data_IF_820123980613
#
_entry.id   IF_820123980613
#
_cell.length_a   1.000
_cell.length_b   1.000
_cell.length_c   1.000
_cell.angle_alpha   90.00
_cell.angle_beta   90.00
_cell.angle_gamma   90.00
#
_symmetry.space_group_name_H-M   'P 1'
#
loop_
_entity.id
_entity.type
_entity.pdbx_description
1 polymer ?
#
# COMPACT_ATOMS: atom_id res chain seq x y z
N UNK A 1 18.18 6.41 8.86
CA UNK A 1 18.32 4.71 8.71
C UNK A 1 18.40 3.66 9.97
N UNK A 2 18.20 4.22 11.24
CA UNK A 2 18.40 3.26 12.53
C UNK A 2 17.38 3.01 13.11
N UNK A 3 15.98 3.39 12.62
CA UNK A 3 14.56 3.39 13.22
C UNK A 3 13.89 2.05 13.82
N UNK A 4 14.01 1.12 12.36
CA UNK A 4 13.51 -0.11 12.67
C UNK A 4 14.58 -1.38 12.27
N UNK A 5 14.62 -2.75 13.56
CA UNK A 5 15.30 -3.18 13.64
C UNK A 5 15.71 -3.52 11.91
N UNK A 6 16.79 -4.15 11.26
CA UNK A 6 16.70 -4.68 10.37
C UNK A 6 16.18 -6.35 9.80
N UNK A 7 16.76 -6.79 11.24
CA UNK A 7 16.26 -8.40 11.46
C UNK A 7 14.87 -8.66 11.81
N UNK A 8 14.29 -7.60 12.12
CA UNK A 8 12.59 -7.78 12.50
C UNK A 8 11.92 -7.46 11.46
N UNK A 9 12.61 -6.76 10.40
CA UNK A 9 12.29 -6.44 8.62
C UNK A 9 12.36 -7.65 8.21
N UNK A 10 13.28 -8.07 8.01
CA UNK A 10 13.80 -9.30 7.13
C UNK A 10 12.62 -10.51 7.43
N UNK A 11 12.51 -10.74 8.88
CA UNK A 11 11.24 -11.64 9.17
C UNK A 11 9.91 -11.34 8.44
N UNK A 12 9.45 -9.84 8.51
CA UNK A 12 8.09 -9.55 7.95
C UNK A 12 8.36 -10.02 6.23
N UNK A 13 9.45 -9.35 5.83
CA UNK A 13 9.03 -9.84 4.32
C UNK A 13 9.53 -11.21 3.79
N UNK A 14 10.03 -12.09 4.90
CA UNK A 14 10.33 -13.38 4.54
C UNK A 14 9.48 -14.35 5.05
N UNK A 15 8.46 -13.82 5.50
CA UNK A 15 7.59 -14.73 6.82
C UNK A 15 6.33 -15.63 5.99
N UNK A 16 6.51 -15.80 4.13
CA UNK A 16 5.68 -16.66 3.52
C UNK A 16 6.10 -18.11 3.19
N UNK A 17 7.13 -18.48 3.99
CA UNK A 17 7.40 -19.90 4.50
C UNK A 17 7.33 -19.98 5.74
N UNK A 18 7.04 -20.58 6.28
CA UNK A 18 7.04 -21.08 7.69
C UNK A 18 8.13 -22.11 7.66
N UNK A 19 9.34 -21.64 8.30
CA UNK A 19 10.37 -22.36 8.57
C UNK A 19 10.25 -23.16 9.26
N UNK A 20 10.73 -24.29 9.42
CA UNK A 20 10.87 -26.00 9.95
C UNK A 20 11.02 -25.49 11.20
N UNK A 21 10.18 -25.83 12.20
CA UNK A 21 9.89 -25.37 13.62
C UNK A 21 10.93 -26.60 14.71
N UNK A 22 11.58 -25.80 14.36
CA UNK A 22 12.65 -26.43 15.68
C UNK A 22 11.99 -26.87 17.35
N UNK A 23 11.05 -26.30 17.32
CA UNK A 23 10.60 -26.63 18.71
C UNK A 23 9.42 -27.09 18.75
N UNK A 24 8.69 -28.33 19.17
CA UNK A 24 7.54 -28.93 19.16
C UNK A 24 6.35 -28.17 19.50
N UNK A 25 5.36 -27.66 18.69
CA UNK A 25 4.17 -27.21 18.26
C UNK A 25 3.36 -28.12 19.83
N UNK A 26 2.72 -26.57 20.56
CA UNK A 26 1.86 -27.20 21.66
C UNK A 26 0.17 -27.64 21.02
N UNK A 27 -0.49 -28.62 21.98
CA UNK A 27 -1.61 -29.10 21.67
C UNK A 27 -2.72 -27.93 21.33
N UNK A 28 -2.83 -27.06 20.43
CA UNK A 28 -3.65 -26.21 20.03
C UNK A 28 -4.47 -26.30 18.61
N UNK A 29 -5.46 -26.75 18.74
CA UNK A 29 -6.45 -26.87 17.01
C UNK A 29 -6.38 -25.35 16.45
N UNK A 30 -6.57 -24.22 17.03
CA UNK A 30 -6.15 -23.19 16.75
C UNK A 30 -5.30 -22.49 16.04
N UNK A 31 -3.77 -23.40 16.50
CA UNK A 31 -2.56 -22.76 16.06
C UNK A 31 -2.20 -23.56 14.57
N UNK A 32 -1.96 -22.75 14.18
CA UNK A 32 -1.60 -24.15 12.58
C UNK A 32 0.43 -23.99 12.74
N UNK A 33 0.40 -24.86 11.91
CA UNK A 33 1.97 -25.17 12.01
C UNK A 33 2.94 -24.15 11.12
N UNK A 34 2.00 -23.58 10.37
CA UNK A 34 3.01 -22.03 9.91
C UNK A 34 3.05 -20.82 10.87
N UNK A 35 1.71 -21.14 11.10
CA UNK A 35 1.83 -19.91 12.57
C UNK A 35 2.65 -20.15 13.44
N UNK A 36 2.71 -21.43 13.96
CA UNK A 36 3.64 -21.76 15.14
C UNK A 36 5.55 -21.61 14.40
N UNK A 37 5.27 -21.85 12.79
CA UNK A 37 7.06 -21.63 12.38
C UNK A 37 7.09 -20.22 12.57
N UNK A 38 6.58 -18.85 12.80
CA UNK A 38 6.71 -17.98 12.94
C UNK A 38 6.90 -17.44 14.47
N UNK A 39 6.28 -18.12 15.23
CA UNK A 39 6.56 -18.27 16.79
C UNK A 39 7.48 -18.44 17.14
N UNK A 40 8.33 -19.61 16.11
CA UNK A 40 9.69 -20.24 16.65
C UNK A 40 10.53 -19.23 15.97
N UNK A 41 10.41 -18.72 14.55
CA UNK A 41 11.72 -17.50 13.99
C UNK A 41 11.66 -16.25 14.77
N UNK A 42 10.57 -15.52 15.52
CA UNK A 42 10.64 -14.75 16.65
C UNK A 42 11.26 -15.21 17.58
N UNK A 43 11.38 -16.48 18.02
CA UNK A 43 12.51 -17.07 19.52
C UNK A 43 13.56 -16.93 19.06
N UNK A 44 14.22 -17.54 17.52
CA UNK A 44 15.32 -17.62 17.52
C UNK A 44 16.34 -16.08 17.33
N UNK A 45 15.70 -15.45 17.37
CA UNK A 45 16.34 -13.90 17.27
C UNK A 45 17.04 -13.69 18.61
N UNK A 46 16.21 -14.56 19.80
CA UNK A 46 17.07 -14.14 21.33
C UNK A 46 17.73 -13.02 21.52
N UNK A 47 16.69 -12.49 21.87
CA UNK A 47 16.88 -10.74 22.18
C UNK A 47 15.52 -10.00 22.97
N UNK A 48 15.28 -9.43 23.89
CA UNK A 48 14.68 -8.93 24.22
C UNK A 48 13.33 -8.46 23.50
N UNK A 49 12.44 -8.03 23.39
CA UNK A 49 11.35 -9.25 23.82
C UNK A 49 11.11 -10.57 23.62
N UNK A 50 12.05 -10.73 22.24
CA UNK A 50 11.18 -12.14 21.67
C UNK A 50 12.60 -13.29 22.78
N UNK A 51 13.29 -13.16 23.93
CA UNK A 51 13.73 -14.19 24.47
C UNK A 51 12.63 -15.13 25.33
N UNK A 52 12.71 -16.60 24.98
CA UNK A 52 11.94 -17.35 25.39
C UNK A 52 11.02 -17.73 24.83
N UNK A 53 10.63 -16.56 23.90
CA UNK A 53 9.44 -16.15 23.53
C UNK A 53 8.39 -17.35 22.91
N UNK A 54 8.78 -18.30 22.52
CA UNK A 54 7.87 -19.58 21.89
C UNK A 54 7.81 -20.45 23.32
N UNK A 55 8.61 -20.60 24.23
CA UNK A 55 8.05 -21.28 25.67
C UNK A 55 6.74 -20.20 26.56
N UNK A 56 7.64 -19.37 26.55
CA UNK A 56 6.35 -18.00 26.98
C UNK A 56 5.06 -18.26 26.38
N UNK A 57 4.81 -18.40 25.02
CA UNK A 57 3.81 -18.71 23.91
C UNK A 57 2.92 -19.62 24.72
N UNK A 58 3.69 -20.96 24.54
CA UNK A 58 3.23 -21.80 25.28
C UNK A 58 2.20 -22.04 26.69
N UNK A 59 3.35 -21.33 27.80
CA UNK A 59 2.54 -21.29 28.87
C UNK A 59 1.88 -20.66 29.28
N UNK A 60 1.45 -19.17 28.43
CA UNK A 60 0.24 -18.22 28.14
C UNK A 60 -0.89 -18.66 26.85
N UNK A 61 -0.85 -20.06 26.68
CA UNK A 61 -1.53 -20.47 25.43
C UNK A 61 -3.29 -20.27 25.51
N UNK A 62 -3.62 -20.08 26.41
CA UNK A 62 -5.16 -19.56 26.56
C UNK A 62 -5.15 -17.75 26.36
N UNK A 63 -4.15 -17.16 26.96
CA UNK A 63 -4.26 -15.83 27.04
C UNK A 63 -4.27 -15.42 25.01
N UNK A 64 -3.07 -16.42 24.47
CA UNK A 64 -3.16 -16.23 22.98
C UNK A 64 -4.11 -16.41 22.45
N UNK A 65 -4.99 -17.63 22.77
CA UNK A 65 -6.49 -18.06 22.39
C UNK A 65 -7.56 -16.62 22.04
N UNK A 66 -7.32 -15.51 23.35
CA UNK A 66 -8.32 -14.56 23.09
C UNK A 66 -7.55 -13.82 22.48
N UNK A 67 -6.57 -13.55 21.85
CA UNK A 67 -5.96 -12.71 20.96
C UNK A 67 -6.71 -13.19 20.09
N UNK A 68 -6.45 -14.88 19.79
CA UNK A 68 -7.12 -15.13 18.39
C UNK A 68 -8.27 -14.88 18.22
N UNK A 69 -9.01 -15.64 18.53
CA UNK A 69 -10.66 -15.37 18.67
C UNK A 69 -10.86 -14.10 18.48
N UNK A 70 -10.39 -12.97 19.13
CA UNK A 70 -11.04 -11.22 18.88
C UNK A 70 -11.41 -10.83 17.58
N UNK A 71 -12.28 -9.98 17.25
CA UNK A 71 -12.22 -9.44 16.10
C UNK A 71 -11.28 -8.05 16.14
N UNK A 72 -10.54 -7.98 17.03
CA UNK A 72 -9.62 -6.53 17.21
C UNK A 72 -8.69 -6.99 18.67
N UNK A 73 -7.63 -7.91 17.70
CA UNK A 73 -6.80 -8.14 18.30
C UNK A 73 -5.93 -7.03 18.70
N UNK A 74 -5.34 -6.17 18.34
CA UNK A 74 -5.11 -5.28 18.70
C UNK A 74 -5.26 -4.04 20.15
N UNK A 75 -6.53 -4.10 20.11
CA UNK A 75 -7.03 -3.46 21.33
C UNK A 75 -7.28 -4.25 23.00
N UNK A 76 -7.72 -5.84 22.48
CA UNK A 76 -7.15 -6.73 23.79
C UNK A 76 -6.01 -6.75 24.49
N UNK A 77 -5.81 -6.73 25.59
CA UNK A 77 -4.57 -7.11 26.67
C UNK A 77 -3.39 -8.34 26.29
N UNK A 78 -2.24 -8.32 25.65
CA UNK A 78 -1.80 -9.47 25.14
C UNK A 78 -1.30 -9.83 26.51
N UNK A 79 -0.65 -11.70 26.86
CA UNK A 79 -0.21 -12.12 27.32
C UNK A 79 1.16 -11.28 28.05
N UNK A 80 1.11 -11.54 29.22
CA UNK A 80 2.24 -10.79 29.74
C UNK A 80 2.47 -9.25 29.97
N UNK A 81 1.52 -8.65 29.37
CA UNK A 81 1.84 -6.81 29.21
C UNK A 81 2.84 -6.70 28.01
N UNK A 82 2.60 -7.83 26.85
CA UNK A 82 3.34 -7.96 25.69
C UNK A 82 3.43 -6.82 24.84
N UNK A 83 2.06 -6.33 25.09
CA UNK A 83 1.48 -5.17 23.98
C UNK A 83 2.19 -4.04 24.37
N UNK A 84 2.15 -3.75 26.06
CA UNK A 84 2.46 -2.24 26.15
C UNK A 84 4.16 -2.21 26.28
N UNK A 85 4.92 -3.19 26.14
CA UNK A 85 6.48 -2.89 26.00
C UNK A 85 7.02 -3.31 24.92
N UNK A 86 6.14 -3.61 23.48
CA UNK A 86 6.91 -3.74 22.18
C UNK A 86 6.50 -2.89 21.43
N UNK A 87 7.34 -2.78 20.65
CA UNK A 87 7.29 -1.69 19.54
C UNK A 87 5.91 -1.91 18.52
N UNK A 88 5.32 -0.82 17.40
CA UNK A 88 4.49 -1.35 16.76
C UNK A 88 5.06 -2.59 15.35
N UNK A 89 6.35 -1.96 15.10
CA UNK A 89 6.54 -3.63 14.49
C UNK A 89 6.84 -4.51 14.96
N UNK A 90 7.10 -4.76 16.41
CA UNK A 90 7.28 -6.14 17.10
C UNK A 90 5.51 -6.71 17.21
N UNK A 91 4.53 -5.95 17.73
CA UNK A 91 3.29 -5.87 17.49
C UNK A 91 3.04 -6.87 16.53
N UNK A 92 3.11 -6.17 15.13
CA UNK A 92 2.89 -6.66 13.69
C UNK A 92 3.12 -8.06 13.38
N UNK A 93 4.83 -8.31 13.68
CA UNK A 93 5.11 -9.49 13.88
C UNK A 93 4.92 -10.81 14.49
N UNK A 94 3.75 -10.34 15.93
CA UNK A 94 3.15 -11.06 17.12
C UNK A 94 2.25 -11.36 16.39
N UNK A 95 1.31 -10.43 15.52
CA UNK A 95 0.36 -10.67 15.11
C UNK A 95 0.39 -11.63 13.92
N UNK A 96 1.12 -11.08 13.07
CA UNK A 96 1.28 -12.19 11.83
C UNK A 96 1.61 -13.68 12.23
N UNK A 97 2.36 -13.80 13.37
CA UNK A 97 2.09 -15.29 14.35
C UNK A 97 0.99 -15.95 14.83
N UNK A 98 0.49 -15.01 15.09
CA UNK A 98 -0.97 -15.83 15.85
C UNK A 98 -2.22 -15.16 14.70
N UNK A 99 -2.27 -13.99 14.12
CA UNK A 99 -3.43 -14.08 13.64
C UNK A 99 -3.16 -13.08 12.36
N UNK A 100 -2.90 -13.82 10.90
CA UNK A 100 -2.45 -12.85 9.99
C UNK A 100 -3.24 -12.57 9.09
N UNK A 101 -4.37 -12.01 9.17
CA UNK A 101 -5.50 -11.78 8.73
C UNK A 101 -5.21 -10.18 9.37
N UNK A 102 -4.79 -9.73 10.65
CA UNK A 102 -4.53 -8.60 11.46
C UNK A 102 -3.53 -7.84 11.26
N UNK A 103 -2.48 -8.57 10.51
CA UNK A 103 -0.97 -8.04 10.20
C UNK A 103 -1.12 -6.56 9.29
N UNK A 104 -2.16 -6.23 8.41
CA UNK A 104 -2.44 -5.41 7.44
C UNK A 104 -2.61 -4.00 8.44
N UNK A 105 -3.67 -4.14 8.97
CA UNK A 105 -4.08 -3.31 9.96
C UNK A 105 -2.83 -2.71 11.11
N UNK A 106 -2.07 -3.75 11.95
CA UNK A 106 -1.41 -3.63 12.84
C UNK A 106 -0.18 -2.72 11.75
N UNK A 107 0.45 -2.84 10.48
CA UNK A 107 1.24 -2.30 9.92
C UNK A 107 1.02 -0.62 9.65
N UNK A 108 -0.83 -0.96 9.20
CA UNK A 108 -1.10 0.56 9.05
C UNK A 108 -0.61 1.41 10.88
N UNK A 109 -0.31 0.84 11.42
CA UNK A 109 0.08 1.18 12.56
C UNK A 109 1.33 1.45 12.72
N UNK A 110 2.27 0.73 12.32
CA UNK A 110 3.72 1.06 12.08
C UNK A 110 3.76 2.66 11.44
N UNK A 111 3.23 2.64 10.36
CA UNK A 111 3.46 3.57 9.08
C UNK A 111 3.18 5.00 9.79
N UNK A 112 1.33 5.17 10.84
CA UNK A 112 0.68 5.93 11.44
C UNK A 112 1.95 6.31 12.20
N UNK A 113 2.66 5.31 13.30
CA UNK A 113 3.48 6.03 14.18
C UNK A 113 4.66 6.41 13.96
N UNK A 114 5.32 5.98 12.59
CA UNK A 114 6.41 7.01 12.19
C UNK A 114 6.87 7.82 10.90
N UNK A 115 5.76 7.74 9.90
CA UNK A 115 5.32 8.42 8.90
C UNK A 115 3.87 9.64 9.25
N UNK A 116 3.15 9.32 10.05
CA UNK A 116 2.00 9.90 10.16
C UNK A 116 0.77 9.22 9.32
N UNK A 117 -0.39 10.04 9.64
CA UNK A 117 -1.37 9.10 9.33
C UNK A 117 -1.93 9.64 8.01
N UNK A 118 -1.40 10.47 7.25
CA UNK A 118 -1.56 10.84 6.02
C UNK A 118 -0.66 9.87 4.96
N UNK A 119 -0.06 9.42 5.79
CA UNK A 119 0.41 8.27 4.56
C UNK A 119 -0.72 6.70 4.41
N UNK A 120 -1.68 6.84 5.06
CA UNK A 120 -2.55 5.63 5.12
C UNK A 120 -3.99 5.85 4.51
N UNK A 121 -3.85 7.64 4.37
CA UNK A 121 -4.69 7.95 3.79
C UNK A 121 -4.80 8.72 2.06
N UNK A 122 -5.71 8.31 1.24
CA UNK A 122 -4.98 8.47 -0.33
C UNK A 122 -5.28 9.95 -0.02
N UNK A 123 -4.02 11.07 -1.06
CA UNK A 123 -4.48 12.40 -0.95
C UNK A 123 -5.75 12.52 -1.66
N UNK A 124 -6.56 13.88 -1.38
CA UNK A 124 -7.59 14.15 -1.99
C UNK A 124 -7.09 14.77 -3.69
N UNK A 125 -7.76 14.05 -4.68
CA UNK A 125 -7.65 14.85 -5.99
C UNK A 125 -7.34 15.73 -6.23
N UNK A 126 -6.34 16.92 -6.67
CA UNK A 126 -6.38 18.11 -6.88
C UNK A 126 -6.01 18.38 -8.62
N UNK A 127 -6.75 18.72 -8.94
CA UNK A 127 -6.33 19.07 -10.56
C UNK A 127 -5.85 20.36 -10.22
N UNK A 128 -6.18 21.49 -9.86
CA UNK A 128 -5.35 22.60 -9.98
C UNK A 128 -3.81 22.51 -9.37
N UNK A 129 -3.55 21.56 -8.40
CA UNK A 129 -2.28 21.55 -7.88
C UNK A 129 -1.44 20.77 -8.59
N UNK A 130 -2.04 19.83 -9.55
CA UNK A 130 -1.18 19.19 -10.27
C UNK A 130 -1.03 19.89 -11.74
N UNK A 131 -2.30 20.38 -11.95
CA UNK A 131 -1.85 21.85 -13.13
C UNK A 131 -0.49 22.48 -13.46
N UNK A 132 -0.17 23.35 -11.72
CA UNK A 132 0.88 24.47 -11.25
C UNK A 132 1.87 23.72 -11.03
N UNK A 133 2.17 21.83 -10.93
CA UNK A 133 3.32 21.61 -11.02
C UNK A 133 3.43 21.18 -12.68
N UNK A 134 2.88 21.41 -13.86
CA UNK A 134 2.53 20.58 -14.94
C UNK A 134 3.31 21.49 -15.90
N UNK A 135 3.63 21.40 -17.15
CA UNK A 135 4.45 22.16 -18.24
C UNK A 135 3.39 21.37 -19.07
N UNK A 136 4.39 22.71 -20.42
CA UNK A 136 3.90 21.59 -22.06
C UNK A 136 5.05 21.38 -22.28
N UNK A 137 5.65 21.02 -21.31
CA UNK A 137 6.55 19.65 -21.48
C UNK A 137 6.34 18.72 -20.27
N UNK A 138 5.59 18.59 -19.76
CA UNK A 138 5.70 17.66 -18.84
C UNK A 138 4.21 17.12 -18.42
N UNK A 139 3.45 16.33 -19.68
CA UNK A 139 2.02 16.11 -19.63
C UNK A 139 1.58 15.36 -17.97
N UNK A 140 0.02 15.65 -17.97
CA UNK A 140 -0.80 15.42 -17.10
C UNK A 140 -1.50 14.13 -17.51
N UNK A 141 -1.42 13.22 -16.59
CA UNK A 141 -1.85 11.70 -16.83
C UNK A 141 -2.58 11.32 -15.95
N UNK A 142 -3.57 10.68 -16.12
CA UNK A 142 -5.32 10.33 -15.24
C UNK A 142 -5.29 8.87 -15.12
N UNK A 143 -5.05 8.24 -14.49
CA UNK A 143 -5.62 7.10 -14.20
C UNK A 143 -6.74 6.91 -13.56
N UNK A 144 -7.50 6.28 -14.33
CA UNK A 144 -9.18 6.21 -14.21
C UNK A 144 -9.76 4.82 -13.21
N UNK A 145 -10.35 5.35 -12.36
CA UNK A 145 -10.74 3.78 -11.88
C UNK A 145 -12.15 3.63 -13.00
N UNK A 146 -12.73 2.51 -13.16
CA UNK A 146 -14.17 1.82 -14.02
C UNK A 146 -15.35 3.09 -13.39
N UNK A 147 -15.81 3.91 -14.35
CA UNK A 147 -16.84 5.08 -14.42
C UNK A 147 -16.55 6.71 -13.70
N UNK A 148 -15.20 6.44 -13.32
CA UNK A 148 -14.68 7.94 -13.38
C UNK A 148 -14.10 8.45 -14.60
N UNK A 149 -14.73 9.87 -14.86
CA UNK A 149 -14.42 10.88 -16.00
C UNK A 149 -13.91 12.06 -15.65
N UNK A 150 -12.30 12.51 -15.85
CA UNK A 150 -12.08 13.77 -15.21
C UNK A 150 -12.48 14.89 -15.84
N UNK A 151 -13.23 14.88 -17.53
CA UNK A 151 -13.71 15.59 -18.12
C UNK A 151 -14.02 16.84 -17.92
N UNK A 152 -15.30 16.94 -17.01
CA UNK A 152 -15.80 17.72 -16.14
C UNK A 152 -15.44 18.54 -15.49
N UNK A 153 -14.15 18.24 -14.74
CA UNK A 153 -13.24 19.20 -13.84
C UNK A 153 -11.89 19.52 -14.88
N UNK A 154 -11.49 19.19 -15.61
CA UNK A 154 -10.54 19.57 -16.97
C UNK A 154 -10.98 20.79 -17.80
N UNK A 155 -12.29 20.35 -18.06
CA UNK A 155 -13.10 21.52 -19.04
C UNK A 155 -13.08 23.07 -17.72
N UNK A 156 -13.79 22.58 -16.48
CA UNK A 156 -13.54 23.72 -15.29
C UNK A 156 -12.44 24.51 -15.48
N UNK A 157 -11.17 23.49 -15.42
CA UNK A 157 -10.10 24.12 -14.99
C UNK A 157 -9.78 24.70 -16.27
N UNK A 158 -9.74 24.34 -17.65
CA UNK A 158 -9.64 25.05 -18.86
C UNK A 158 -10.24 26.38 -19.03
N UNK A 159 -11.44 26.77 -18.23
CA UNK A 159 -12.17 27.62 -18.48
C UNK A 159 -11.62 28.75 -17.80
N UNK A 160 -11.26 27.94 -16.15
CA UNK A 160 -10.64 29.36 -14.81
C UNK A 160 -9.17 29.75 -15.24
N UNK A 161 -8.38 28.94 -16.45
CA UNK A 161 -6.97 29.35 -16.85
C UNK A 161 -7.56 29.83 -18.49
N UNK A 162 -9.26 30.32 -19.12
CA UNK A 162 -8.87 31.12 -20.21
C UNK A 162 -8.53 29.65 -21.62
N UNK A 163 -8.42 28.89 -21.05
CA UNK A 163 -8.00 27.43 -22.66
C UNK A 163 -9.51 27.29 -23.03
N UNK A 164 -10.60 27.06 -22.21
CA UNK A 164 -11.78 26.55 -22.74
C UNK A 164 -12.06 26.82 -23.89
N UNK A 165 -11.72 28.06 -24.88
CA UNK A 165 -11.88 27.54 -26.62
C UNK A 165 -10.41 26.83 -27.41
N UNK A 166 -9.88 26.47 -26.26
CA UNK A 166 -8.12 26.19 -27.36
C UNK A 166 -8.18 25.06 -26.41
N UNK A 167 -8.90 23.97 -26.76
CA UNK A 167 -9.11 22.54 -26.04
C UNK A 167 -9.72 21.49 -27.36
N UNK A 168 -8.51 20.27 -27.41
CA UNK A 168 -8.82 19.78 -28.39
C UNK A 168 -9.04 18.41 -28.14
N UNK A 169 -10.28 17.56 -27.96
CA UNK A 169 -10.12 16.18 -27.48
C UNK A 169 -9.79 15.19 -28.51
N UNK A 170 -9.17 13.91 -28.14
CA UNK A 170 -9.21 13.23 -29.21
C UNK A 170 -9.07 11.48 -28.58
N UNK A 171 -10.70 10.41 -28.89
CA UNK A 171 -10.55 9.35 -28.18
C UNK A 171 -9.74 8.62 -28.74
N UNK A 172 -8.69 7.81 -28.26
CA UNK A 172 -8.15 6.70 -28.72
C UNK A 172 -8.95 4.86 -29.08
N UNK A 173 -8.77 4.28 -29.43
CA UNK A 173 -8.89 3.76 -30.29
C UNK A 173 -8.21 3.04 -31.50
N UNK A 174 -8.89 1.98 -31.94
CA UNK A 174 -8.27 1.03 -33.50
C UNK A 174 -8.04 2.34 -34.38
N UNK A 175 -6.86 2.40 -35.07
CA UNK A 175 -6.23 3.12 -35.98
C UNK A 175 -6.75 4.74 -35.69
N UNK A 176 -7.05 5.21 -34.44
CA UNK A 176 -6.84 6.68 -34.26
C UNK A 176 -5.39 7.34 -33.91
N UNK A 177 -4.61 6.69 -34.28
CA UNK A 177 -3.43 7.08 -33.70
C UNK A 177 -2.69 8.47 -34.99
N UNK A 178 -2.62 8.16 -36.01
CA UNK A 178 -2.48 9.27 -36.75
C UNK A 178 -3.52 10.48 -36.56
N UNK A 179 -4.73 10.45 -35.84
CA UNK A 179 -5.12 11.76 -35.70
C UNK A 179 -4.93 12.52 -34.24
N UNK A 180 -3.98 11.79 -33.41
CA UNK A 180 -3.64 12.23 -31.85
C UNK A 180 -2.49 12.81 -32.23
N UNK A 181 -1.61 12.16 -33.30
CA UNK A 181 -0.31 12.74 -34.04
C UNK A 181 -0.30 14.38 -34.21
N UNK A 182 -1.54 14.38 -35.39
CA UNK A 182 -2.04 15.90 -35.59
C UNK A 182 -2.69 16.39 -34.46
N UNK A 183 -3.66 16.21 -33.41
CA UNK A 183 -3.80 17.31 -32.55
C UNK A 183 -2.49 17.73 -31.62
N UNK A 184 -2.07 16.82 -31.27
CA UNK A 184 -0.67 17.17 -30.98
C UNK A 184 0.75 18.10 -31.85
N UNK A 185 1.33 17.45 -32.72
CA UNK A 185 1.48 18.60 -33.48
C UNK A 185 0.95 20.10 -33.57
N UNK A 186 -0.75 20.07 -34.01
CA UNK A 186 -1.22 21.71 -33.95
C UNK A 186 -0.94 21.88 -32.63
N UNK A 187 -1.05 21.08 -31.31
CA UNK A 187 -1.21 21.99 -30.34
C UNK A 187 -0.09 22.19 -29.56
N UNK A 188 0.87 21.88 -29.97
CA UNK A 188 2.34 22.51 -29.73
C UNK A 188 2.65 23.81 -30.26
N UNK A 189 2.18 23.87 -31.52
CA UNK A 189 2.56 25.08 -32.15
C UNK A 189 1.41 25.92 -31.97
N UNK A 190 0.05 25.81 -31.93
CA UNK A 190 -0.90 26.73 -31.10
C UNK A 190 -0.93 26.97 -29.86
N UNK A 191 -0.23 26.16 -28.92
CA UNK A 191 -0.63 26.48 -27.67
C UNK A 191 -1.81 25.80 -26.97
N UNK A 192 -2.53 25.17 -27.63
CA UNK A 192 -3.67 24.17 -27.15
C UNK A 192 -3.74 22.96 -26.52
N UNK A 193 -4.75 22.85 -25.34
CA UNK A 193 -4.68 21.42 -24.56
C UNK A 193 -5.17 20.61 -25.59
N UNK A 194 -4.65 19.15 -25.31
CA UNK A 194 -4.54 18.08 -26.71
C UNK A 194 -5.40 17.24 -25.50
N UNK A 195 -6.37 16.59 -25.39
CA UNK A 195 -6.59 15.59 -24.51
C UNK A 195 -6.86 14.41 -25.65
N UNK A 196 -6.11 13.34 -24.80
CA UNK A 196 -6.76 12.06 -25.22
C UNK A 196 -7.48 11.46 -24.10
N UNK A 197 -8.21 11.03 -25.04
CA UNK A 197 -9.06 9.58 -24.27
C UNK A 197 -8.89 8.22 -24.49
N UNK A 198 -8.85 7.22 -23.22
CA UNK A 198 -9.08 6.13 -23.68
C UNK A 198 -7.86 5.94 -24.08
N UNK A 199 -6.74 6.10 -23.53
CA UNK A 199 -5.50 5.57 -24.17
C UNK A 199 -4.71 4.48 -23.69
N UNK A 200 -5.93 3.73 -22.69
CA UNK A 200 -5.24 2.52 -22.29
C UNK A 200 -5.76 0.80 -23.55
N UNK A 201 -6.74 1.69 -24.48
CA UNK A 201 -6.95 1.00 -25.54
C UNK A 201 -6.19 0.73 -26.99
N UNK A 202 -5.23 1.64 -26.97
CA UNK A 202 -4.07 2.20 -28.35
C UNK A 202 -2.73 1.62 -27.32
N UNK A 203 -2.40 0.33 -27.15
CA UNK A 203 -0.99 0.27 -26.26
C UNK A 203 -0.10 0.71 -26.96
N UNK A 204 -0.34 0.05 -28.56
CA UNK A 204 0.95 0.24 -29.88
C UNK A 204 1.25 1.14 -30.08
N UNK A 205 0.26 2.08 -30.05
CA UNK A 205 0.76 3.90 -30.41
C UNK A 205 1.41 4.27 -29.42
N UNK A 206 0.86 4.11 -28.03
CA UNK A 206 1.19 5.02 -26.81
C UNK A 206 2.64 4.82 -26.92
N UNK A 207 3.01 3.81 -26.78
CA UNK A 207 4.66 3.67 -27.11
C UNK A 207 5.79 4.68 -28.26
N UNK A 208 5.01 5.12 -29.35
CA UNK A 208 5.10 5.97 -30.33
C UNK A 208 5.43 7.87 -29.95
N UNK A 209 4.76 7.73 -28.66
CA UNK A 209 4.66 9.22 -28.02
C UNK A 209 5.79 9.51 -26.97
N UNK A 210 6.86 8.45 -26.70
CA UNK A 210 7.67 8.85 -25.86
C UNK A 210 8.89 9.77 -27.19
#
# INVERSE_FOLDING_TARGET
DSELNQTEKSLLLLAGGGGSADIRKPDAPWLTDVNWGRVCELNRLQKAPWLDFARQFEVQLEGWKKVFDSDSPMDVPWPGGLRETMTPLQKALVLLAVRADSTIPALQEVIAAKLGRDFLEPPSFDLDKSFQDSSSVTPLIFVLSSGADPMEQVMRLAQKVGMNESVQSVSLGQGQGPMAERAIAEGRSSGQWVILQNCHLAPSWMGTLE
#
